data_IF_634897982795
#
_entry.id   IF_634897982795
#
_cell.length_a   1.000
_cell.length_b   1.000
_cell.length_c   1.000
_cell.angle_alpha   90.00
_cell.angle_beta   90.00
_cell.angle_gamma   90.00
#
_symmetry.space_group_name_H-M   'P 1'
#
loop_
_entity.id
_entity.type
_entity.pdbx_description
1 polymer ?
#
# COMPACT_ATOMS: atom_id res chain seq x y z
N UNK A 1 -10.29 11.77 -2.04
CA UNK A 1 -10.38 10.54 -2.54
C UNK A 1 -10.60 9.70 -1.30
N UNK A 2 -11.58 8.61 -1.28
CA UNK A 2 -11.20 7.86 -0.18
C UNK A 2 -10.38 6.27 0.01
N UNK A 3 -8.96 6.40 0.63
CA UNK A 3 -8.64 5.01 0.99
C UNK A 3 -9.77 3.90 1.53
N UNK A 4 -9.44 2.97 1.05
CA UNK A 4 -9.90 1.54 1.54
C UNK A 4 -9.66 0.32 2.34
N UNK A 5 -8.42 0.45 2.33
CA UNK A 5 -7.41 -0.82 2.69
C UNK A 5 -6.99 -0.31 4.00
N UNK A 6 -6.95 -1.53 5.20
CA UNK A 6 -7.09 -1.05 6.15
C UNK A 6 -5.27 -0.98 6.81
N UNK A 7 -5.44 -0.21 7.30
CA UNK A 7 -4.81 0.40 8.33
C UNK A 7 -4.05 0.07 9.46
N UNK A 8 -3.30 0.35 9.51
CA UNK A 8 -2.33 -0.73 10.70
C UNK A 8 -1.47 0.90 11.41
N UNK A 9 -1.45 0.62 12.56
CA UNK A 9 -0.93 2.21 13.88
C UNK A 9 0.47 1.26 14.30
N UNK A 10 0.91 1.94 14.25
CA UNK A 10 2.86 2.07 14.84
C UNK A 10 3.04 3.08 15.55
N UNK A 11 3.77 3.45 16.65
CA UNK A 11 4.09 4.62 17.12
C UNK A 11 4.97 5.30 16.26
N UNK A 12 5.83 4.97 15.96
CA UNK A 12 6.27 6.11 15.01
C UNK A 12 7.24 4.96 13.94
N UNK A 13 7.65 5.56 12.95
CA UNK A 13 8.42 5.02 12.06
C UNK A 13 8.92 3.88 12.06
N UNK A 14 10.13 3.45 12.90
CA UNK A 14 11.23 2.48 13.44
C UNK A 14 9.61 1.30 14.34
N UNK A 15 8.71 1.35 14.85
CA UNK A 15 8.35 0.29 15.11
C UNK A 15 7.05 0.07 13.77
N UNK A 16 7.13 1.01 13.03
CA UNK A 16 5.93 0.75 11.87
C UNK A 16 7.24 -0.53 10.96
N UNK A 17 8.15 0.13 10.81
CA UNK A 17 9.52 -1.20 10.01
C UNK A 17 9.78 -2.25 10.72
N UNK A 18 9.88 -2.43 12.31
CA UNK A 18 9.29 -3.59 13.17
C UNK A 18 8.23 -4.37 13.14
N UNK A 19 7.04 -3.57 12.57
CA UNK A 19 5.43 -3.78 12.36
C UNK A 19 5.49 -5.13 11.25
N UNK A 20 5.83 -4.17 10.06
CA UNK A 20 6.36 -5.33 8.59
C UNK A 20 6.85 -6.48 8.72
N UNK A 21 8.09 -6.45 9.76
CA UNK A 21 9.16 -6.86 9.92
C UNK A 21 8.58 -8.65 10.23
N UNK A 22 7.76 -8.05 11.73
CA UNK A 22 7.40 -9.06 12.19
C UNK A 22 6.01 -9.57 11.61
N UNK A 23 5.65 -9.03 10.91
CA UNK A 23 3.92 -9.21 10.21
C UNK A 23 4.75 -10.25 8.93
N UNK A 24 5.52 -10.46 8.61
CA UNK A 24 6.45 -11.29 7.26
C UNK A 24 5.82 -10.29 6.07
N UNK A 25 5.69 -9.38 5.97
CA UNK A 25 5.51 -8.61 4.71
C UNK A 25 7.08 -7.42 4.16
N UNK A 26 8.17 -8.09 4.68
CA UNK A 26 9.33 -8.06 4.15
C UNK A 26 9.62 -8.76 3.44
N UNK A 27 10.86 -8.35 3.08
CA UNK A 27 11.83 -10.01 2.53
C UNK A 27 12.80 -9.93 3.05
N UNK A 28 13.03 -9.98 4.32
CA UNK A 28 13.99 -9.70 5.32
C UNK A 28 14.91 -8.73 5.80
N UNK A 29 14.60 -7.88 4.17
CA UNK A 29 15.42 -6.43 4.49
C UNK A 29 14.51 -5.05 5.04
N UNK A 30 14.85 -3.68 5.53
CA UNK A 30 14.14 -3.22 5.88
C UNK A 30 13.49 -2.52 4.68
N UNK A 31 12.11 -1.95 5.37
CA UNK A 31 11.15 -1.76 4.51
C UNK A 31 10.70 -0.15 4.62
N UNK A 32 10.13 0.66 3.48
CA UNK A 32 9.84 1.82 4.02
C UNK A 32 8.21 1.86 3.99
N UNK A 33 7.64 1.39 5.36
CA UNK A 33 6.33 1.74 5.34
C UNK A 33 5.28 2.74 4.65
N UNK A 34 4.45 2.35 3.84
CA UNK A 34 3.24 3.51 3.59
C UNK A 34 2.72 4.01 4.43
N UNK A 35 2.82 5.27 4.15
CA UNK A 35 1.64 6.21 4.52
C UNK A 35 0.16 6.26 3.91
N UNK A 36 -0.52 6.88 4.14
CA UNK A 36 -1.99 7.38 3.87
C UNK A 36 -1.44 8.80 3.27
N UNK A 37 -0.92 9.66 3.47
CA UNK A 37 -0.34 11.00 2.98
C UNK A 37 0.15 10.78 1.09
N UNK A 38 1.42 9.36 1.72
CA UNK A 38 2.31 9.10 0.53
C UNK A 38 1.28 8.46 -0.58
N UNK A 39 0.39 7.74 -0.33
CA UNK A 39 -0.48 7.02 -1.36
C UNK A 39 -1.25 7.91 -1.84
N UNK A 40 -1.92 9.14 -1.18
CA UNK A 40 -2.99 9.97 -1.45
C UNK A 40 -1.95 10.77 -2.81
N UNK A 41 -1.12 11.04 -2.10
CA UNK A 41 -0.17 12.14 -3.50
C UNK A 41 0.04 11.54 -4.64
N UNK A 42 0.63 9.91 -4.55
CA UNK A 42 0.66 9.10 -5.69
C UNK A 42 -0.07 8.90 -6.48
N UNK A 43 -1.40 8.75 -5.73
CA UNK A 43 -2.80 8.55 -6.63
C UNK A 43 -3.00 9.82 -7.84
N UNK A 44 -2.82 10.72 -6.95
CA UNK A 44 -2.84 12.43 -7.31
C UNK A 44 -2.14 12.72 -8.58
N UNK A 45 -1.23 12.20 -8.39
CA UNK A 45 0.23 12.31 -8.97
C UNK A 45 -0.18 11.75 -10.80
N UNK A 46 -0.52 10.31 -10.40
CA UNK A 46 -0.91 9.13 -11.54
C UNK A 46 -2.40 9.46 -12.23
N UNK A 47 -3.26 11.12 -11.57
CA UNK A 47 -4.62 11.10 -11.61
C UNK A 47 -5.77 9.55 -11.70
N UNK A 48 -5.25 8.88 -10.85
CA UNK A 48 -6.06 7.64 -10.40
C UNK A 48 -6.88 7.52 -9.27
N UNK A 49 -8.30 7.25 -9.24
CA UNK A 49 -9.33 6.94 -7.84
C UNK A 49 -9.05 5.77 -7.62
N UNK A 50 -8.50 5.13 -6.53
CA UNK A 50 -8.15 4.30 -5.26
C UNK A 50 -8.92 3.21 -6.02
N UNK A 51 -10.03 3.16 -6.24
CA UNK A 51 -10.83 1.59 -6.75
C UNK A 51 -10.51 1.34 -7.99
N UNK A 52 -10.08 2.34 -8.95
CA UNK A 52 -9.59 2.09 -10.28
C UNK A 52 -8.91 0.56 -10.94
N UNK A 53 -9.36 -0.68 -11.18
CA UNK A 53 -8.84 -1.62 -11.71
C UNK A 53 -7.49 -1.33 -12.70
N UNK A 54 -6.27 -1.65 -12.13
CA UNK A 54 -5.73 -1.41 -13.04
C UNK A 54 -4.99 -2.84 -13.86
N UNK A 55 -5.43 -3.56 -13.10
CA UNK A 55 -4.73 -5.41 -14.01
C UNK A 55 -5.80 -5.97 -13.05
N UNK A 56 -6.25 -7.22 -13.77
CA UNK A 56 -7.06 -8.60 -13.31
C UNK A 56 -6.32 -10.12 -12.87
N UNK A 57 -6.06 -10.44 -11.93
CA UNK A 57 -4.89 -11.63 -12.05
C UNK A 57 -5.99 -12.80 -12.13
N UNK A 58 -5.99 -13.28 -13.60
CA UNK A 58 -7.12 -14.50 -13.85
C UNK A 58 -6.62 -15.81 -13.14
N UNK A 59 -5.40 -15.96 -12.69
CA UNK A 59 -5.34 -17.49 -12.00
C UNK A 59 -5.48 -17.33 -10.39
N UNK A 60 -5.54 -16.13 -10.08
CA UNK A 60 -6.01 -15.69 -8.82
C UNK A 60 -7.23 -15.68 -8.74
N UNK A 61 -7.98 -15.04 -9.75
CA UNK A 61 -9.32 -14.13 -9.57
C UNK A 61 -9.55 -12.73 -8.40
N UNK A 62 -8.12 -12.14 -8.86
CA UNK A 62 -8.00 -10.83 -7.62
C UNK A 62 -8.03 -9.49 -9.02
N UNK A 63 -8.76 -8.79 -8.06
CA UNK A 63 -8.64 -6.79 -9.07
C UNK A 63 -7.87 -6.55 -8.49
N UNK A 64 -6.70 -5.63 -9.10
CA UNK A 64 -5.65 -5.32 -9.02
C UNK A 64 -6.14 -3.60 -8.82
N UNK A 65 -6.44 -3.16 -7.82
CA UNK A 65 -6.69 -2.01 -7.40
C UNK A 65 -5.39 -0.60 -7.42
N UNK A 66 -5.78 0.25 -8.26
CA UNK A 66 -4.51 1.86 -8.07
C UNK A 66 -4.45 2.17 -6.80
N UNK A 67 -5.16 1.69 -5.82
CA UNK A 67 -4.84 1.77 -4.59
C UNK A 67 -3.78 0.95 -3.62
N UNK A 68 -3.95 -0.41 -4.14
CA UNK A 68 -3.16 -1.28 -3.43
C UNK A 68 -1.47 -1.65 -4.79
N UNK A 69 -1.80 -0.66 -5.39
CA UNK A 69 -0.57 -0.69 -6.60
C UNK A 69 0.66 0.71 -5.98
N UNK A 70 -0.36 1.73 -5.77
CA UNK A 70 0.19 3.07 -4.85
C UNK A 70 1.07 2.78 -3.54
N UNK A 71 0.07 1.94 -2.66
CA UNK A 71 0.72 1.46 -1.45
C UNK A 71 1.82 0.64 -1.50
N UNK A 72 2.08 -0.50 -2.48
CA UNK A 72 3.91 -0.92 -2.94
C UNK A 72 4.74 0.12 -3.40
N UNK A 73 4.13 1.35 -3.76
CA UNK A 73 4.93 2.08 -4.61
C UNK A 73 5.54 3.37 -3.84
N UNK A 74 5.42 3.03 -2.76
CA UNK A 74 5.79 4.70 -1.66
C UNK A 74 6.13 4.36 0.00
#
# INVERSE_FOLDING_TARGET
MQLTSRRHMAPDIAGAIELCYTNGWTDGLPVVPPTADRVEAMLAAAGLEPQHQLAFIENRQVSVTAEKVAINAV
#
